data_IF_063771318391
#
_entry.id   IF_063771318391
#
_cell.length_a   1.000
_cell.length_b   1.000
_cell.length_c   1.000
_cell.angle_alpha   90.00
_cell.angle_beta   90.00
_cell.angle_gamma   90.00
#
_symmetry.space_group_name_H-M   'P 1'
#
loop_
_entity.id
_entity.type
_entity.pdbx_description
1 polymer ?
#
# COMPACT_ATOMS: atom_id res chain seq x y z
N UNK A 1 17.40 24.22 -12.04
CA UNK A 1 16.00 23.69 -11.68
C UNK A 1 16.20 22.08 -12.35
N UNK A 2 16.36 21.34 -11.29
CA UNK A 2 16.49 20.08 -11.27
C UNK A 2 14.91 19.13 -11.53
N UNK A 3 14.81 19.07 -13.17
CA UNK A 3 13.60 17.99 -13.98
C UNK A 3 13.77 16.96 -12.92
N UNK A 4 13.11 16.06 -12.10
CA UNK A 4 13.21 15.08 -11.83
C UNK A 4 12.89 14.15 -13.34
N UNK A 5 14.35 13.43 -12.98
CA UNK A 5 14.53 12.18 -14.18
C UNK A 5 13.50 10.87 -14.52
N UNK A 6 12.67 11.38 -13.35
CA UNK A 6 11.46 9.89 -12.87
C UNK A 6 10.34 10.19 -14.06
N UNK A 7 10.00 11.30 -14.52
CA UNK A 7 8.69 11.00 -15.65
C UNK A 7 9.95 10.74 -16.55
N UNK A 8 9.45 9.52 -16.92
CA UNK A 8 10.04 8.52 -17.84
C UNK A 8 9.60 8.95 -19.20
N UNK A 9 10.47 9.78 -19.96
CA UNK A 9 9.88 9.73 -21.28
C UNK A 9 9.55 8.92 -22.13
N UNK A 10 7.97 8.44 -22.92
CA UNK A 10 7.37 7.06 -23.36
C UNK A 10 8.21 6.16 -24.07
N UNK A 11 7.36 5.24 -24.13
CA UNK A 11 8.46 4.20 -25.03
C UNK A 11 8.49 4.74 -26.69
N UNK A 12 7.03 5.51 -26.86
CA UNK A 12 7.81 5.78 -28.24
C UNK A 12 9.11 6.87 -28.63
N UNK A 13 9.31 8.03 -27.50
CA UNK A 13 10.60 8.80 -27.50
C UNK A 13 12.08 7.66 -27.76
N UNK A 14 12.13 6.46 -26.93
CA UNK A 14 12.90 5.57 -26.65
C UNK A 14 12.71 4.76 -28.35
N UNK A 15 12.21 4.36 -28.55
CA UNK A 15 11.96 3.76 -30.08
C UNK A 15 12.65 4.79 -30.62
N UNK A 16 12.68 5.74 -30.80
CA UNK A 16 12.90 6.75 -31.91
C UNK A 16 14.29 6.79 -32.01
N UNK A 17 14.82 7.44 -30.43
CA UNK A 17 15.98 7.27 -30.34
C UNK A 17 17.13 5.90 -30.11
N UNK A 18 16.85 4.52 -30.10
CA UNK A 18 16.65 3.63 -30.33
C UNK A 18 17.24 3.25 -32.06
N UNK A 19 16.16 4.00 -33.15
CA UNK A 19 16.52 4.05 -34.72
C UNK A 19 18.07 4.76 -34.65
N UNK A 20 17.72 6.07 -34.22
CA UNK A 20 18.78 7.23 -34.23
C UNK A 20 20.71 6.74 -33.50
N UNK A 21 20.12 5.58 -32.94
CA UNK A 21 21.53 5.21 -32.05
C UNK A 21 21.88 4.29 -33.23
N UNK A 22 21.08 3.55 -33.94
CA UNK A 22 21.54 2.21 -34.78
C UNK A 22 21.94 3.19 -35.85
N UNK A 23 21.61 4.00 -36.46
CA UNK A 23 22.70 5.09 -37.36
C UNK A 23 23.69 5.61 -36.94
N UNK A 24 24.32 5.28 -35.59
CA UNK A 24 25.27 5.53 -34.89
C UNK A 24 25.23 7.13 -34.36
N UNK A 25 23.90 7.84 -34.59
CA UNK A 25 24.04 9.42 -33.79
C UNK A 25 24.40 9.12 -32.62
N UNK A 26 24.95 10.32 -31.41
CA UNK A 26 25.30 10.65 -30.52
C UNK A 26 23.90 11.03 -29.49
N UNK A 27 24.24 10.65 -28.77
CA UNK A 27 23.08 11.32 -27.59
C UNK A 27 22.90 12.89 -27.59
N UNK A 28 23.66 13.96 -27.81
CA UNK A 28 23.75 15.30 -27.80
C UNK A 28 22.78 15.43 -29.02
N UNK A 29 22.92 14.78 -29.87
CA UNK A 29 22.25 14.79 -31.22
C UNK A 29 20.95 14.55 -31.14
N UNK A 30 20.93 13.48 -30.57
CA UNK A 30 19.66 12.81 -30.63
C UNK A 30 18.74 13.49 -29.47
N UNK A 31 19.36 14.17 -28.68
CA UNK A 31 18.79 14.98 -27.24
C UNK A 31 17.67 16.47 -27.90
N UNK A 32 18.81 16.89 -28.64
CA UNK A 32 18.40 17.71 -29.61
C UNK A 32 17.04 18.03 -30.05
N UNK A 33 17.35 16.66 -31.04
CA UNK A 33 16.24 16.03 -31.83
C UNK A 33 14.94 15.79 -31.28
N UNK A 34 15.25 14.99 -30.01
CA UNK A 34 14.01 14.49 -29.52
C UNK A 34 13.16 15.31 -28.33
N UNK A 35 13.58 16.48 -27.99
CA UNK A 35 13.46 17.45 -27.50
C UNK A 35 13.50 17.17 -25.76
N UNK A 36 14.35 16.05 -25.73
CA UNK A 36 14.75 15.30 -24.35
C UNK A 36 15.93 15.71 -23.43
N UNK A 37 16.02 15.69 -22.30
CA UNK A 37 17.13 16.07 -21.65
C UNK A 37 18.51 15.22 -22.00
N UNK A 38 19.37 15.97 -22.07
CA UNK A 38 20.32 15.14 -22.93
C UNK A 38 21.37 13.96 -21.81
N UNK A 39 20.88 14.27 -20.01
CA UNK A 39 21.37 13.42 -19.47
C UNK A 39 20.45 11.90 -19.53
N UNK A 40 19.19 12.39 -19.71
CA UNK A 40 18.50 10.55 -20.09
C UNK A 40 18.88 10.01 -21.37
N UNK A 41 18.61 10.74 -22.72
CA UNK A 41 19.20 10.49 -23.39
C UNK A 41 20.59 9.89 -23.24
N UNK A 42 21.72 10.08 -22.82
CA UNK A 42 23.01 9.90 -22.85
C UNK A 42 22.57 7.88 -21.45
N UNK A 43 21.89 8.32 -20.69
CA UNK A 43 21.54 6.64 -19.95
C UNK A 43 20.50 6.35 -21.02
N UNK A 44 19.67 6.59 -22.11
CA UNK A 44 19.55 5.92 -23.02
C UNK A 44 20.87 4.92 -23.69
N UNK A 45 21.56 5.67 -24.01
CA UNK A 45 22.56 5.24 -24.99
C UNK A 45 23.25 4.17 -25.04
N UNK A 46 23.72 4.20 -23.03
CA UNK A 46 24.49 3.78 -22.38
C UNK A 46 23.39 2.04 -22.34
N UNK A 47 22.14 2.11 -21.87
CA UNK A 47 21.58 0.67 -21.82
C UNK A 47 21.44 0.18 -23.53
N UNK A 48 21.35 1.12 -24.47
CA UNK A 48 21.45 0.70 -25.61
C UNK A 48 22.05 -0.18 -26.10
N UNK A 49 23.56 0.36 -25.47
CA UNK A 49 25.11 -0.72 -25.58
C UNK A 49 25.15 -1.95 -25.42
N UNK A 50 24.52 -1.94 -24.32
CA UNK A 50 24.80 -2.99 -23.12
C UNK A 50 23.91 -4.17 -23.17
N UNK A 51 22.40 -3.56 -23.76
CA UNK A 51 21.50 -4.26 -23.51
C UNK A 51 20.50 -4.64 -24.60
N UNK A 52 21.08 -3.85 -25.52
CA UNK A 52 20.22 -3.33 -27.08
C UNK A 52 18.88 -2.50 -26.96
N UNK A 53 18.47 -2.82 -28.24
CA UNK A 53 16.97 -2.38 -28.17
C UNK A 53 15.66 -2.38 -27.63
N UNK A 54 15.88 -3.75 -27.07
CA UNK A 54 14.62 -4.13 -26.08
C UNK A 54 14.91 -3.60 -24.58
N UNK A 55 16.11 -3.86 -24.19
CA UNK A 55 16.60 -3.17 -23.09
C UNK A 55 16.14 -2.01 -22.82
N UNK A 56 16.47 -1.06 -24.08
CA UNK A 56 16.15 0.76 -24.34
C UNK A 56 14.55 0.29 -24.05
N UNK A 57 13.82 -0.43 -24.76
CA UNK A 57 12.39 0.07 -24.86
C UNK A 57 11.42 -0.09 -23.60
N UNK A 58 12.21 -1.35 -22.63
CA UNK A 58 11.80 -1.66 -21.10
C UNK A 58 12.21 -1.11 -19.87
N UNK A 59 13.41 0.05 -20.53
CA UNK A 59 13.77 1.08 -19.82
C UNK A 59 12.36 2.09 -19.14
N UNK A 60 11.79 1.46 -18.16
CA UNK A 60 10.77 2.17 -16.89
C UNK A 60 9.44 2.09 -17.60
N UNK A 61 9.16 1.12 -18.41
CA UNK A 61 7.92 0.34 -18.13
C UNK A 61 7.94 -0.28 -16.78
N UNK A 62 6.33 0.23 -16.22
CA UNK A 62 6.49 0.33 -14.49
C UNK A 62 6.14 -1.20 -14.85
N UNK A 63 7.34 -1.93 -13.80
CA UNK A 63 7.23 -3.10 -13.06
C UNK A 63 5.66 -3.54 -12.92
N UNK A 64 5.57 -4.90 -13.64
CA UNK A 64 4.13 -5.59 -14.01
C UNK A 64 3.38 -5.34 -12.98
N UNK A 65 2.30 -4.25 -12.88
CA UNK A 65 1.07 -3.64 -11.96
C UNK A 65 0.30 -5.22 -11.91
N UNK A 66 0.32 -6.67 -10.87
CA UNK A 66 0.05 -7.06 -10.64
C UNK A 66 -2.08 -6.45 -9.77
N UNK A 67 -2.62 -6.30 -9.81
CA UNK A 67 -4.35 -6.28 -9.49
C UNK A 67 -3.80 -6.75 -8.09
N UNK A 68 -4.91 -6.44 -7.40
CA UNK A 68 -5.17 -6.75 -6.00
C UNK A 68 -5.68 -8.87 -5.56
N UNK A 69 -6.64 -8.85 -6.80
CA UNK A 69 -6.91 -10.40 -6.66
C UNK A 69 -5.82 -11.26 -7.28
N UNK A 70 -5.02 -10.92 -8.39
CA UNK A 70 -3.92 -11.83 -8.19
C UNK A 70 -2.88 -12.03 -7.37
N UNK A 71 -2.86 -11.08 -7.19
CA UNK A 71 -2.26 -11.42 -5.58
C UNK A 71 -2.76 -12.00 -4.51
N UNK A 72 -3.46 -11.86 -4.21
CA UNK A 72 -4.45 -12.93 -3.29
C UNK A 72 -4.61 -14.31 -3.79
N UNK A 73 -4.76 -14.53 -5.19
CA UNK A 73 -5.22 -15.87 -5.38
C UNK A 73 -3.83 -17.09 -5.58
N UNK A 74 -2.63 -15.68 -5.78
CA UNK A 74 -1.31 -16.38 -6.37
C UNK A 74 -0.93 -17.02 -4.81
N UNK A 75 -0.87 -15.94 -3.66
CA UNK A 75 -0.52 -16.34 -2.66
C UNK A 75 -1.45 -17.46 -1.51
N UNK A 76 -2.61 -17.71 -1.92
CA UNK A 76 -3.56 -18.63 -1.26
C UNK A 76 -3.34 -19.60 -2.00
N UNK A 77 -2.95 -19.86 -3.57
CA UNK A 77 -2.45 -21.07 -3.72
C UNK A 77 -1.35 -21.81 -3.56
N UNK A 78 -0.33 -21.08 -2.73
CA UNK A 78 0.69 -21.42 -2.08
C UNK A 78 0.51 -21.27 -0.93
N UNK A 79 -0.26 -20.86 0.25
CA UNK A 79 -0.21 -20.73 1.25
C UNK A 79 -1.28 -22.21 1.77
N UNK A 80 -2.33 -21.79 1.29
CA UNK A 80 -3.36 -22.78 1.63
C UNK A 80 -3.98 -24.07 0.40
N UNK A 81 -3.26 -23.61 -0.92
CA UNK A 81 -3.56 -24.42 -1.42
C UNK A 81 -2.40 -25.37 -1.98
N UNK A 82 -1.51 -25.66 -1.70
CA UNK A 82 -0.63 -26.55 -1.51
C UNK A 82 0.57 -25.99 -2.71
N UNK A 83 0.05 -25.25 -3.65
CA UNK A 83 0.81 -25.13 -4.82
C UNK A 83 2.26 -24.82 -4.47
N UNK A 84 3.09 -24.98 -6.16
CA UNK A 84 4.47 -24.88 -5.33
C UNK A 84 4.20 -23.33 -6.15
N UNK A 85 5.38 -22.51 -6.11
CA UNK A 85 6.06 -21.09 -5.86
C UNK A 85 6.21 -21.14 -7.84
N UNK A 86 6.52 -22.08 -8.62
CA UNK A 86 6.59 -22.25 -9.90
C UNK A 86 5.02 -22.38 -10.44
N UNK A 87 4.40 -23.51 -9.44
CA UNK A 87 3.04 -23.66 -10.58
C UNK A 87 1.88 -22.08 -10.51
N UNK A 88 2.37 -21.77 -8.97
CA UNK A 88 1.87 -20.62 -9.08
C UNK A 88 2.35 -19.29 -10.11
N UNK A 89 3.70 -18.91 -10.17
CA UNK A 89 4.15 -17.73 -10.92
C UNK A 89 3.57 -18.25 -12.53
N UNK A 90 3.32 -19.31 -12.90
CA UNK A 90 2.84 -20.32 -14.04
C UNK A 90 1.40 -19.46 -14.44
N UNK A 91 0.23 -20.66 -12.84
CA UNK A 91 -1.17 -20.25 -12.98
C UNK A 91 -1.45 -18.81 -13.23
N UNK A 92 -0.82 -17.74 -12.40
CA UNK A 92 -0.78 -16.61 -12.44
C UNK A 92 -0.19 -15.43 -12.97
N UNK A 93 0.93 -15.59 -13.81
CA UNK A 93 1.39 -14.80 -14.74
C UNK A 93 2.38 -14.04 -13.81
N UNK A 94 3.52 -14.23 -13.06
CA UNK A 94 4.23 -13.55 -12.35
C UNK A 94 5.59 -13.83 -12.99
N UNK A 95 6.31 -13.30 -13.26
CA UNK A 95 7.68 -13.11 -13.50
C UNK A 95 8.25 -12.73 -12.73
N UNK A 96 8.37 -12.87 -11.49
CA UNK A 96 9.37 -12.65 -10.21
C UNK A 96 8.96 -13.32 -8.98
N UNK A 97 9.91 -14.42 -8.51
CA UNK A 97 9.43 -15.27 -7.36
C UNK A 97 9.67 -14.44 -6.17
N UNK A 98 10.50 -13.27 -5.92
CA UNK A 98 10.93 -12.40 -4.80
C UNK A 98 9.31 -11.62 -4.64
N UNK A 99 8.65 -11.16 -5.39
CA UNK A 99 7.30 -10.99 -5.66
C UNK A 99 6.20 -11.48 -4.97
N UNK A 100 6.04 -12.51 -5.45
CA UNK A 100 5.47 -14.03 -4.93
C UNK A 100 5.68 -14.14 -3.66
N UNK A 101 6.75 -14.55 -3.03
CA UNK A 101 7.58 -14.46 -1.83
C UNK A 101 7.29 -13.54 -1.07
N UNK A 102 6.92 -12.44 -1.17
CA UNK A 102 6.70 -11.49 -0.20
C UNK A 102 5.26 -11.51 0.30
N UNK A 103 4.11 -11.44 -1.07
CA UNK A 103 2.74 -11.47 -0.72
C UNK A 103 2.73 -13.20 -0.04
N UNK A 104 3.24 -14.52 -0.16
CA UNK A 104 3.08 -15.42 0.54
C UNK A 104 3.27 -15.03 2.03
N UNK A 105 4.52 -14.21 2.35
CA UNK A 105 4.62 -13.97 3.89
C UNK A 105 3.81 -12.90 4.30
N UNK A 106 3.55 -11.84 3.63
CA UNK A 106 2.04 -10.84 4.28
C UNK A 106 0.31 -11.82 4.18
N UNK A 107 0.73 -12.82 3.65
CA UNK A 107 -1.18 -13.77 3.51
C UNK A 107 -0.76 -14.51 4.51
N UNK A 108 0.40 -14.70 5.10
CA UNK A 108 0.48 -15.77 6.09
C UNK A 108 0.21 -14.96 7.56
N UNK A 109 0.51 -13.53 7.73
CA UNK A 109 0.24 -12.73 8.43
C UNK A 109 -0.63 -12.29 8.87
N UNK A 110 -1.47 -11.83 7.93
CA UNK A 110 -2.74 -11.33 8.26
C UNK A 110 -3.81 -11.70 6.63
N UNK A 111 -3.44 -12.55 6.10
CA UNK A 111 -4.58 -13.12 4.88
C UNK A 111 -4.74 -12.38 3.51
N UNK A 112 -5.34 -12.28 3.30
CA UNK A 112 -6.14 -11.29 2.28
C UNK A 112 -6.06 -9.99 2.38
N UNK A 113 -6.05 -9.41 3.40
CA UNK A 113 -6.09 -7.53 3.60
C UNK A 113 -4.74 -7.38 3.60
N UNK A 114 -3.87 -8.42 4.35
CA UNK A 114 -2.78 -7.54 4.38
C UNK A 114 -2.01 -7.13 2.57
N UNK A 115 -2.02 -8.29 1.78
CA UNK A 115 -2.53 -7.62 0.39
C UNK A 115 -2.84 -6.43 -0.11
N UNK A 116 -3.88 -5.90 0.57
CA UNK A 116 -4.78 -4.59 0.11
C UNK A 116 -3.44 -3.26 -0.46
N UNK A 117 -3.65 -2.52 -1.07
CA UNK A 117 -2.77 -1.10 -1.54
C UNK A 117 -2.92 -0.27 0.01
N UNK A 118 -1.71 -0.32 0.77
CA UNK A 118 -1.68 0.67 1.70
C UNK A 118 -1.89 1.59 0.87
N UNK A 119 -2.19 3.17 1.42
CA UNK A 119 -2.43 4.68 0.44
C UNK A 119 -0.73 4.76 0.61
N UNK A 120 -0.57 5.13 -0.60
CA UNK A 120 0.50 5.92 -0.80
C UNK A 120 0.63 6.98 -0.25
N UNK A 121 1.64 7.42 0.74
CA UNK A 121 1.92 8.37 1.47
C UNK A 121 3.03 7.98 2.30
N UNK A 122 4.48 8.78 3.36
CA UNK A 122 5.03 8.83 4.29
C UNK A 122 3.86 8.80 5.32
N UNK A 123 3.42 8.03 5.91
CA UNK A 123 2.86 7.92 7.40
C UNK A 123 2.89 9.27 8.00
N UNK A 124 2.02 10.07 7.99
CA UNK A 124 2.15 11.50 8.86
C UNK A 124 3.00 11.58 9.62
N UNK A 125 4.00 12.39 9.11
CA UNK A 125 4.74 12.76 10.54
C UNK A 125 4.07 13.09 12.24
N UNK A 126 4.92 12.19 13.02
CA UNK A 126 4.99 12.61 14.13
C UNK A 126 4.29 13.85 14.59
N UNK A 127 2.93 13.27 14.77
CA UNK A 127 1.86 14.92 14.79
C UNK A 127 0.74 13.83 16.15
N UNK A 128 0.45 14.37 17.40
CA UNK A 128 -0.47 13.75 18.17
C UNK A 128 -1.71 13.92 17.56
N UNK A 129 -2.01 12.44 16.86
CA UNK A 129 -3.10 12.15 16.06
C UNK A 129 -3.29 10.28 16.41
N UNK A 130 -3.85 10.03 17.38
CA UNK A 130 -4.33 8.34 17.79
C UNK A 130 -2.83 8.08 18.40
N UNK A 131 -2.75 8.68 19.52
CA UNK A 131 -2.07 7.49 20.69
C UNK A 131 -2.96 6.47 20.91
N UNK A 132 -2.81 5.39 20.99
CA UNK A 132 -3.89 4.50 21.90
C UNK A 132 -4.70 5.07 23.30
N UNK A 133 -5.64 4.85 23.27
CA UNK A 133 -6.12 5.36 24.08
C UNK A 133 -5.47 4.85 25.87
N UNK A 134 -5.04 5.93 26.27
CA UNK A 134 -4.18 6.07 27.25
C UNK A 134 -4.89 5.24 28.61
N UNK A 135 -4.15 5.03 29.18
CA UNK A 135 -4.71 4.16 30.11
C UNK A 135 -5.73 5.11 31.25
N UNK A 136 -5.44 5.88 31.54
CA UNK A 136 -6.19 7.08 31.86
C UNK A 136 -7.49 7.94 31.82
N UNK A 137 -7.33 7.75 29.97
CA UNK A 137 -9.10 7.79 29.44
C UNK A 137 -9.55 6.71 29.38
N UNK A 138 -8.98 5.50 29.32
CA UNK A 138 -10.15 4.33 29.82
C UNK A 138 -10.65 4.45 31.21
N UNK A 139 -9.89 4.41 32.20
CA UNK A 139 -10.10 4.83 33.37
C UNK A 139 -11.27 5.93 33.37
N UNK A 140 -11.37 6.56 32.94
CA UNK A 140 -12.03 8.02 33.02
C UNK A 140 -13.40 7.70 32.58
N UNK A 141 -13.59 7.04 31.37
CA UNK A 141 -14.93 6.26 30.43
C UNK A 141 -15.45 5.16 31.44
N UNK A 142 -14.67 4.55 32.17
CA UNK A 142 -15.62 3.50 32.71
C UNK A 142 -15.50 4.10 34.54
N UNK A 143 -15.06 5.66 34.72
CA UNK A 143 -15.58 6.07 36.00
C UNK A 143 -16.62 6.91 35.62
N UNK A 144 -16.96 7.70 34.71
CA UNK A 144 -18.65 7.85 34.18
C UNK A 144 -19.41 7.09 33.78
N UNK A 145 -19.30 6.02 33.43
CA UNK A 145 -20.26 4.97 33.26
C UNK A 145 -20.77 4.11 34.57
N UNK A 146 -19.46 4.35 35.66
CA UNK A 146 -19.49 3.67 37.19
C UNK A 146 -20.69 4.84 37.38
N UNK A 147 -20.34 5.90 37.71
CA UNK A 147 -21.33 6.88 38.22
C UNK A 147 -22.52 7.11 38.06
N UNK A 148 -22.52 6.88 36.27
CA UNK A 148 -24.20 7.03 36.00
C UNK A 148 -25.01 5.82 36.46
N UNK A 149 -23.96 4.23 36.65
CA UNK A 149 -24.69 3.02 37.33
C UNK A 149 -25.11 3.68 38.72
N UNK A 150 -24.34 3.81 39.42
CA UNK A 150 -24.72 3.95 40.86
C UNK A 150 -25.69 5.14 41.18
N UNK A 151 -25.87 6.53 40.25
CA UNK A 151 -26.90 7.54 40.01
C UNK A 151 -28.32 6.82 39.67
N UNK A 152 -28.28 5.77 38.68
CA UNK A 152 -29.28 4.77 38.89
C UNK A 152 -30.09 4.01 39.69
N UNK A 153 -29.28 3.43 40.30
CA UNK A 153 -29.42 2.54 41.33
C UNK A 153 -29.72 3.59 42.60
N UNK A 154 -29.22 4.75 42.62
CA UNK A 154 -29.53 5.64 43.96
C UNK A 154 -31.46 5.93 44.14
N UNK A 155 -31.78 6.16 42.33
CA UNK A 155 -32.65 6.96 42.58
C UNK A 155 -33.74 5.39 42.33
N UNK A 156 -33.15 4.33 42.41
CA UNK A 156 -34.66 2.77 42.13
C UNK A 156 -34.33 2.83 43.60
N UNK A 157 -33.43 3.01 44.79
CA UNK A 157 -33.58 2.88 46.10
C UNK A 157 -34.48 3.74 46.70
N UNK A 158 -34.55 5.17 46.35
CA UNK A 158 -35.25 6.48 46.72
C UNK A 158 -36.69 6.02 46.28
N UNK A 159 -36.92 5.81 45.09
CA UNK A 159 -38.14 5.42 44.92
C UNK A 159 -38.88 4.19 45.58
N UNK A 160 -38.07 3.02 45.44
CA UNK A 160 -38.65 2.11 46.15
C UNK A 160 -38.82 2.52 47.74
N UNK A 161 -38.31 3.07 48.83
CA UNK A 161 -38.77 3.96 49.82
C UNK A 161 -39.75 4.84 49.92
N UNK A 162 -39.76 6.00 48.90
CA UNK A 162 -41.08 6.35 48.92
C UNK A 162 -42.13 5.79 49.00
N UNK A 163 -41.95 4.48 48.04
CA UNK A 163 -43.27 3.71 47.95
C UNK A 163 -43.64 2.91 49.15
N UNK A 164 -42.57 2.37 49.99
CA UNK A 164 -42.80 1.43 51.20
C UNK A 164 -43.38 2.53 52.32
N UNK A 165 -42.96 3.79 52.12
CA UNK A 165 -43.57 4.52 53.35
C UNK A 165 -45.18 5.60 53.10
N UNK A 166 -45.06 5.43 51.70
CA UNK A 166 -46.82 5.58 50.66
C UNK A 166 -47.50 4.41 51.30
N UNK A 167 -47.10 3.25 51.32
CA UNK A 167 -47.82 1.90 51.50
C UNK A 167 -47.92 1.34 53.56
N UNK A 168 -47.10 2.11 53.61
CA UNK A 168 -47.09 2.29 55.39
C UNK A 168 -48.32 2.99 55.76
N UNK A 169 -48.64 4.44 55.04
CA UNK A 169 -49.16 5.19 55.97
C UNK A 169 -50.77 5.09 55.41
N UNK A 170 -51.04 3.80 55.56
CA UNK A 170 -53.03 4.29 55.44
C UNK A 170 -53.85 3.59 56.94
N UNK A 171 -54.42 4.51 57.47
CA UNK A 171 -55.27 4.14 58.64
C UNK A 171 -55.79 3.24 58.31
#
# INVERSE_FOLDING_TARGET
MSIDLRYGHGRAARSLAADLFAEGRGYESVARELGVPAMAVRKWQQTYRAVGRDGLLSMGETRARYDYETKVAAARAVVDGGATRAEAMRRFGIAGSSSLDRWCRLYREGGAEALRPRPRGRPGGSGPGAAPRTREERLEERVRKLEAQVAYLKKSIALKAELSSRTGRRP
#
